data_IF_213527013937
#
_entry.id   IF_213527013937
#
_cell.length_a   1.000
_cell.length_b   1.000
_cell.length_c   1.000
_cell.angle_alpha   90.00
_cell.angle_beta   90.00
_cell.angle_gamma   90.00
#
_symmetry.space_group_name_H-M   'P 1'
#
loop_
_entity.id
_entity.type
_entity.pdbx_description
1 polymer ?
#
# COMPACT_ATOMS: atom_id res chain seq x y z
N UNK A 1 7.60 24.40 -0.56
CA UNK A 1 6.70 23.26 -1.09
C UNK A 1 8.09 21.74 -0.60
N UNK A 2 7.74 20.96 0.22
CA UNK A 2 8.65 19.86 1.14
C UNK A 2 8.38 19.12 -0.28
N UNK A 3 9.88 18.50 -0.94
CA UNK A 3 9.75 17.20 -1.63
C UNK A 3 9.91 15.99 -0.93
N UNK A 4 8.78 15.58 -0.57
CA UNK A 4 8.32 14.49 0.18
C UNK A 4 8.96 13.15 -0.52
N UNK A 5 9.47 12.25 0.54
CA UNK A 5 9.84 10.87 -0.74
C UNK A 5 10.08 9.69 0.46
N UNK A 6 9.28 8.74 -0.30
CA UNK A 6 9.25 7.31 0.32
C UNK A 6 10.82 7.06 0.44
N UNK A 7 10.41 6.10 1.50
CA UNK A 7 12.40 5.11 1.63
C UNK A 7 11.54 4.11 1.84
N UNK A 8 11.86 3.42 0.91
CA UNK A 8 11.20 1.68 0.90
C UNK A 8 12.17 0.24 1.50
N UNK A 9 11.51 -0.10 2.57
CA UNK A 9 12.42 -0.80 3.41
C UNK A 9 12.52 -2.23 2.68
N UNK A 10 13.00 -3.26 2.88
CA UNK A 10 12.85 -4.93 3.05
C UNK A 10 11.41 -5.31 2.93
N UNK A 11 11.19 -5.98 1.70
CA UNK A 11 10.06 -7.09 1.51
C UNK A 11 9.30 -7.65 3.30
N UNK A 12 8.72 -7.45 3.52
CA UNK A 12 7.43 -7.60 4.83
C UNK A 12 6.71 -8.87 4.92
N UNK A 13 6.29 -9.02 3.18
CA UNK A 13 5.44 -9.81 2.83
C UNK A 13 4.98 -10.15 1.20
N UNK A 14 4.37 -11.48 0.88
CA UNK A 14 4.57 -11.15 -0.93
C UNK A 14 3.38 -12.93 -0.91
N UNK A 15 3.13 -12.58 -1.70
CA UNK A 15 2.20 -13.41 -1.87
C UNK A 15 2.35 -13.43 -4.07
N UNK A 16 1.21 -14.87 -4.15
CA UNK A 16 1.41 -15.05 -5.88
C UNK A 16 1.10 -13.58 -7.20
N UNK A 17 0.57 -12.54 -6.35
CA UNK A 17 0.13 -11.47 -7.44
C UNK A 17 0.92 -10.62 -6.94
N UNK A 18 1.33 -10.02 -5.59
CA UNK A 18 2.25 -9.07 -4.86
C UNK A 18 2.89 -9.19 -3.83
N UNK A 19 4.43 -8.37 -3.70
CA UNK A 19 4.74 -7.88 -2.84
C UNK A 19 4.33 -7.29 -2.07
N UNK A 20 4.85 -6.81 -0.98
CA UNK A 20 4.27 -5.62 0.52
C UNK A 20 6.13 -5.31 0.96
N UNK A 21 5.90 -4.07 1.02
CA UNK A 21 7.31 -3.82 1.76
C UNK A 21 6.90 -2.44 2.83
N UNK A 22 7.47 -2.62 3.86
CA UNK A 22 7.46 -1.43 4.91
C UNK A 22 8.09 -0.25 4.10
N UNK A 23 7.51 1.28 4.23
CA UNK A 23 8.13 1.71 3.79
C UNK A 23 8.10 3.18 5.23
N UNK A 24 8.57 4.49 4.97
CA UNK A 24 8.53 5.66 5.65
C UNK A 24 8.51 6.68 5.15
N UNK A 25 8.19 7.91 5.42
CA UNK A 25 8.25 9.44 4.69
C UNK A 25 9.39 9.80 5.49
N UNK A 26 10.03 10.26 4.69
CA UNK A 26 11.17 10.67 4.79
C UNK A 26 11.00 11.93 5.70
N UNK A 27 11.04 12.48 6.74
CA UNK A 27 11.07 13.03 7.50
C UNK A 27 9.76 13.06 8.26
N UNK A 28 9.24 12.13 8.66
CA UNK A 28 8.67 11.65 9.31
C UNK A 28 8.37 10.66 10.46
N UNK A 29 7.78 9.91 11.49
CA UNK A 29 7.57 8.82 11.81
C UNK A 29 6.87 8.39 11.36
N UNK A 30 5.87 8.48 10.46
CA UNK A 30 4.92 7.50 9.64
C UNK A 30 5.57 6.27 9.11
N UNK A 31 4.93 5.59 8.95
CA UNK A 31 5.21 4.01 8.61
C UNK A 31 3.92 3.30 8.11
N UNK A 32 4.55 2.95 7.11
CA UNK A 32 3.13 2.65 5.61
C UNK A 32 3.57 0.93 5.46
N UNK A 33 2.85 0.41 4.55
CA UNK A 33 2.47 -0.98 4.12
C UNK A 33 2.81 -0.28 2.41
N UNK A 34 3.32 -0.50 1.40
CA UNK A 34 3.16 -0.04 -0.15
C UNK A 34 3.06 -2.08 -0.27
N UNK A 35 2.07 -1.82 -1.10
CA UNK A 35 1.78 -3.28 -1.88
C UNK A 35 2.50 -2.75 -3.23
N UNK A 36 3.31 -3.45 -3.30
CA UNK A 36 3.80 -3.76 -5.21
C UNK A 36 2.75 -4.68 -5.90
N UNK A 37 2.29 -4.57 -7.02
CA UNK A 37 2.29 -5.95 -7.85
C UNK A 37 3.17 -5.99 -8.82
N UNK A 38 3.17 -7.39 -9.00
CA UNK A 38 4.21 -7.83 -9.59
C UNK A 38 3.71 -8.08 -11.19
N UNK A 39 2.54 -7.69 -11.45
CA UNK A 39 1.88 -8.37 -13.14
C UNK A 39 0.91 -7.30 -13.21
N UNK A 40 0.79 -6.80 -14.33
CA UNK A 40 -0.21 -5.53 -14.81
C UNK A 40 -1.14 -6.87 -15.48
N UNK A 41 -1.30 -7.86 -15.50
CA UNK A 41 -2.39 -8.47 -16.43
C UNK A 41 -3.21 -8.65 -15.29
N UNK A 42 -3.64 -8.47 -14.34
CA UNK A 42 -4.51 -8.77 -13.51
C UNK A 42 -5.54 -7.26 -12.85
N UNK A 43 -5.17 -6.00 -13.54
CA UNK A 43 -5.67 -4.64 -13.25
C UNK A 43 -7.09 -5.23 -12.90
N UNK A 44 -8.27 -5.65 -13.20
CA UNK A 44 -9.41 -5.83 -12.80
C UNK A 44 -9.14 -6.25 -11.74
N UNK A 45 -8.41 -7.34 -10.68
CA UNK A 45 -7.62 -7.67 -9.49
C UNK A 45 -7.52 -6.32 -8.73
N UNK A 46 -6.97 -5.67 -9.09
CA UNK A 46 -6.28 -4.71 -8.30
C UNK A 46 -7.16 -3.29 -8.13
N UNK A 47 -7.80 -3.19 -9.07
CA UNK A 47 -9.00 -2.04 -9.35
C UNK A 47 -10.29 -2.54 -8.54
N UNK A 48 -10.68 -4.01 -8.41
CA UNK A 48 -11.68 -4.29 -7.19
C UNK A 48 -11.06 -4.74 -5.87
N UNK A 49 -9.62 -4.88 -5.11
CA UNK A 49 -9.08 -4.91 -3.96
C UNK A 49 -9.11 -3.12 -3.53
N UNK A 50 -8.94 -2.39 -4.59
CA UNK A 50 -9.11 -0.76 -4.39
C UNK A 50 -10.30 -0.21 -4.10
N UNK A 51 -11.41 -0.60 -4.77
CA UNK A 51 -12.71 -0.33 -4.68
C UNK A 51 -13.45 -0.83 -3.27
N UNK A 52 -12.51 -2.17 -2.64
CA UNK A 52 -13.66 -2.53 -1.52
C UNK A 52 -12.44 -1.99 -0.59
N UNK A 53 -11.40 -1.25 -0.48
CA UNK A 53 -10.79 -0.59 0.11
C UNK A 53 -11.41 0.83 0.58
N UNK A 54 -11.62 1.37 -0.54
CA UNK A 54 -12.82 2.05 -0.64
C UNK A 54 -14.34 2.53 0.27
N UNK A 55 -14.42 0.95 0.02
CA UNK A 55 -16.07 0.58 0.47
C UNK A 55 -16.54 0.71 1.79
N UNK A 56 -15.15 0.34 2.34
CA UNK A 56 -14.99 0.03 3.67
C UNK A 56 -14.98 1.63 4.78
N UNK A 57 -15.92 1.73 5.39
CA UNK A 57 -15.96 2.82 6.42
C UNK A 57 -14.54 2.65 7.29
N UNK A 58 -13.86 3.51 7.48
CA UNK A 58 -12.83 3.50 8.52
C UNK A 58 -13.63 2.22 9.93
N UNK A 59 -12.85 1.47 9.48
CA UNK A 59 -12.93 0.07 10.66
C UNK A 59 -12.22 -0.10 11.76
N UNK A 60 -11.91 -0.35 13.29
CA UNK A 60 -10.84 -0.32 14.16
C UNK A 60 -9.82 -1.68 13.53
N UNK A 61 -10.35 -2.60 12.96
CA UNK A 61 -9.97 -3.96 12.03
C UNK A 61 -9.37 -3.73 10.90
N UNK A 62 -9.83 -2.69 9.49
CA UNK A 62 -9.94 -2.98 8.30
C UNK A 62 -8.50 -1.43 8.65
N UNK A 63 -7.51 -1.81 7.68
CA UNK A 63 -6.73 -0.57 7.80
C UNK A 63 -6.69 0.21 6.48
N UNK A 64 -6.75 1.76 6.62
CA UNK A 64 -6.76 2.95 5.61
C UNK A 64 -5.76 2.82 5.11
N UNK A 65 -5.98 3.51 3.81
CA UNK A 65 -5.00 3.27 2.22
C UNK A 65 -4.73 5.29 2.33
N UNK A 66 -3.48 5.74 2.44
CA UNK A 66 -3.48 6.80 1.81
C UNK A 66 -3.21 6.60 0.56
N UNK A 67 -4.25 7.90 -0.39
CA UNK A 67 -3.94 8.29 -1.28
C UNK A 67 -3.00 9.06 -2.19
#
# INVERSE_FOLDING_TARGET
MIHMTLKILPMIGSGELSSVHAAYWKNTQSKFAIKKFNKTSREKEIINEINLMNMVDFHPNIWNYER
#
